data_IF_054966079587
#
_entry.id   IF_054966079587
#
_cell.length_a   1.000
_cell.length_b   1.000
_cell.length_c   1.000
_cell.angle_alpha   90.00
_cell.angle_beta   90.00
_cell.angle_gamma   90.00
#
_symmetry.space_group_name_H-M   'P 1'
#
loop_
_entity.id
_entity.type
_entity.pdbx_description
1 polymer ?
#
# COMPACT_ATOMS: atom_id res chain seq x y z
N UNK A 1 46.52 -73.63 -29.98
CA UNK A 1 44.85 -73.23 -30.47
C UNK A 1 44.47 -74.06 -29.39
N UNK A 2 43.11 -73.51 -28.67
CA UNK A 2 42.50 -72.15 -29.16
C UNK A 2 42.24 -71.08 -28.65
N UNK A 3 42.45 -69.52 -28.88
CA UNK A 3 41.41 -68.46 -29.46
C UNK A 3 40.64 -68.10 -28.38
N UNK A 4 40.71 -66.59 -28.99
CA UNK A 4 39.75 -65.42 -27.92
C UNK A 4 40.39 -64.70 -27.25
N UNK A 5 40.91 -63.31 -28.03
CA UNK A 5 39.95 -62.13 -28.44
C UNK A 5 39.44 -61.38 -27.34
N UNK A 6 40.23 -59.56 -28.29
CA UNK A 6 39.55 -58.60 -27.38
C UNK A 6 40.23 -57.98 -26.31
N UNK A 7 40.50 -57.12 -25.98
CA UNK A 7 40.93 -55.63 -26.79
C UNK A 7 41.42 -54.30 -25.87
N UNK A 8 42.71 -53.96 -26.06
CA UNK A 8 43.53 -52.71 -26.17
C UNK A 8 42.61 -51.58 -25.36
N UNK A 9 43.18 -50.87 -23.94
CA UNK A 9 43.34 -49.53 -23.82
C UNK A 9 45.05 -49.22 -23.28
N UNK A 10 45.56 -48.47 -23.31
CA UNK A 10 46.49 -47.71 -23.14
C UNK A 10 46.29 -46.28 -22.25
N UNK A 11 46.65 -46.56 -21.03
CA UNK A 11 46.60 -45.29 -20.45
C UNK A 11 48.46 -44.69 -19.94
N UNK A 12 48.51 -43.68 -20.75
CA UNK A 12 49.72 -42.83 -20.28
C UNK A 12 49.59 -41.31 -20.13
N UNK A 13 49.68 -40.86 -18.60
CA UNK A 13 49.16 -39.94 -17.80
C UNK A 13 50.61 -38.99 -18.16
N UNK A 14 49.98 -37.83 -19.40
CA UNK A 14 51.22 -36.58 -19.53
C UNK A 14 50.57 -35.48 -18.55
N UNK A 15 51.22 -34.80 -17.92
CA UNK A 15 51.15 -34.13 -16.94
C UNK A 15 51.46 -32.61 -18.08
N UNK A 16 50.41 -31.64 -18.17
CA UNK A 16 50.93 -30.50 -18.49
C UNK A 16 50.48 -28.66 -17.66
N UNK A 17 51.64 -28.80 -17.36
CA UNK A 17 51.97 -27.67 -16.30
C UNK A 17 51.07 -26.47 -17.26
N UNK A 18 49.72 -26.28 -16.47
CA UNK A 18 49.25 -24.94 -17.40
C UNK A 18 49.88 -23.46 -16.12
N UNK A 19 51.04 -22.97 -17.17
CA UNK A 19 51.23 -21.48 -16.73
C UNK A 19 50.06 -21.19 -16.69
N UNK A 20 49.81 -20.08 -16.35
CA UNK A 20 48.64 -18.61 -16.07
C UNK A 20 48.91 -17.94 -16.95
N UNK A 21 48.67 -17.36 -18.00
CA UNK A 21 48.79 -16.58 -18.76
C UNK A 21 47.68 -15.34 -17.71
N UNK A 22 48.36 -14.03 -17.63
CA UNK A 22 47.52 -13.26 -16.79
C UNK A 22 46.48 -12.59 -18.49
N UNK A 23 45.03 -12.51 -18.60
CA UNK A 23 44.04 -12.24 -19.32
C UNK A 23 44.56 -10.53 -19.48
N UNK A 24 45.30 -10.08 -21.04
CA UNK A 24 45.14 -8.93 -21.16
C UNK A 24 43.83 -8.14 -21.67
N UNK A 25 43.28 -6.94 -20.93
CA UNK A 25 42.29 -6.05 -21.53
C UNK A 25 42.64 -5.12 -22.37
N UNK A 26 42.05 -5.05 -23.41
CA UNK A 26 41.59 -3.51 -24.15
C UNK A 26 41.12 -2.82 -23.40
N UNK A 27 41.32 -1.21 -23.52
CA UNK A 27 41.07 -0.30 -22.63
C UNK A 27 40.74 1.04 -23.56
N UNK A 28 39.68 1.99 -23.52
CA UNK A 28 39.68 3.13 -23.83
C UNK A 28 40.40 4.00 -23.42
N UNK A 29 41.83 4.73 -23.66
CA UNK A 29 42.49 5.94 -23.29
C UNK A 29 42.17 7.35 -24.31
N UNK A 30 42.47 8.10 -23.18
CA UNK A 30 42.08 9.39 -23.97
C UNK A 30 44.09 10.59 -23.70
N UNK A 31 44.47 11.00 -24.69
CA UNK A 31 45.56 12.03 -24.85
C UNK A 31 45.55 13.13 -23.56
N UNK A 32 46.89 13.07 -23.15
CA UNK A 32 48.06 13.11 -23.83
C UNK A 32 48.55 11.76 -22.71
N UNK A 33 47.50 11.05 -21.81
CA UNK A 33 47.98 9.60 -21.34
C UNK A 33 48.65 8.58 -22.16
N UNK A 34 48.09 8.39 -23.39
CA UNK A 34 48.18 7.51 -24.60
C UNK A 34 48.74 8.16 -25.81
N UNK A 35 49.69 7.50 -26.77
CA UNK A 35 49.59 7.87 -28.28
C UNK A 35 48.45 7.09 -29.22
N UNK A 36 48.01 5.85 -28.07
CA UNK A 36 46.45 5.64 -29.42
C UNK A 36 45.84 5.97 -28.46
N UNK A 37 44.41 5.73 -28.94
CA UNK A 37 42.63 5.75 -28.35
C UNK A 37 42.53 4.89 -27.62
N UNK A 38 43.19 3.53 -27.71
CA UNK A 38 43.01 2.18 -26.82
C UNK A 38 44.61 2.22 -26.06
N UNK A 39 44.45 1.24 -24.90
CA UNK A 39 45.95 0.35 -24.06
C UNK A 39 45.13 -0.61 -24.08
N UNK A 40 46.10 -1.47 -23.43
CA UNK A 40 46.10 -2.91 -23.17
C UNK A 40 47.36 -3.09 -21.66
N UNK A 41 45.92 -3.57 -20.98
CA UNK A 41 46.45 -3.70 -19.52
C UNK A 41 45.65 -5.04 -18.65
N UNK A 42 45.81 -4.93 -17.28
CA UNK A 42 45.31 -6.03 -16.81
C UNK A 42 43.56 -5.35 -15.75
N UNK A 43 43.28 -4.41 -16.07
CA UNK A 43 42.27 -3.65 -15.38
C UNK A 43 42.28 -1.98 -16.17
N UNK A 44 41.18 -1.38 -16.35
CA UNK A 44 40.73 -0.57 -17.33
C UNK A 44 40.24 0.78 -15.95
N UNK A 45 40.41 2.20 -16.15
CA UNK A 45 39.92 3.16 -14.82
C UNK A 45 39.54 3.99 -16.35
N UNK A 46 38.65 4.74 -15.37
CA UNK A 46 38.33 6.25 -15.54
C UNK A 46 38.43 7.22 -14.42
N UNK A 47 39.00 8.35 -14.69
CA UNK A 47 38.99 9.16 -13.22
C UNK A 47 39.15 10.56 -13.52
N UNK A 48 38.36 11.41 -12.90
CA UNK A 48 37.54 12.47 -12.91
C UNK A 48 38.38 13.84 -11.75
N UNK A 49 38.60 15.09 -12.09
CA UNK A 49 39.58 15.70 -11.58
C UNK A 49 38.93 16.98 -11.64
N UNK A 50 38.29 17.82 -10.94
CA UNK A 50 38.08 19.19 -10.55
C UNK A 50 39.25 20.18 -10.07
N UNK A 51 39.46 21.11 -11.13
CA UNK A 51 40.66 22.05 -10.76
C UNK A 51 40.06 23.39 -11.20
N UNK A 52 39.77 24.19 -10.65
CA UNK A 52 39.48 25.60 -10.55
C UNK A 52 38.15 25.86 -11.44
N UNK A 53 37.38 24.77 -10.96
CA UNK A 53 35.95 24.97 -11.31
C UNK A 53 35.61 24.34 -12.59
N UNK A 54 36.94 24.04 -13.72
CA UNK A 54 36.87 23.18 -14.66
C UNK A 54 36.88 21.68 -14.48
N UNK A 55 36.18 20.49 -14.76
CA UNK A 55 35.95 19.46 -14.70
C UNK A 55 36.72 18.05 -15.73
N UNK A 56 37.80 17.93 -15.48
CA UNK A 56 38.61 17.08 -16.34
C UNK A 56 38.14 15.69 -16.02
N UNK A 57 38.04 14.50 -16.93
CA UNK A 57 38.39 13.27 -17.10
C UNK A 57 39.17 12.52 -18.03
N UNK A 58 39.52 11.52 -17.51
CA UNK A 58 40.64 10.43 -17.98
C UNK A 58 40.50 9.29 -18.22
N UNK A 59 40.77 8.42 -19.25
CA UNK A 59 40.72 6.99 -19.31
C UNK A 59 41.61 6.90 -19.45
N UNK A 60 41.95 5.21 -19.48
CA UNK A 60 43.07 4.56 -19.46
C UNK A 60 42.93 2.82 -18.62
N UNK A 61 44.37 2.00 -18.66
CA UNK A 61 44.55 0.82 -18.41
C UNK A 61 45.67 0.88 -17.31
N UNK A 62 45.81 0.05 -16.49
CA UNK A 62 46.86 -0.31 -15.70
C UNK A 62 47.74 -1.97 -16.17
N UNK A 63 48.77 -1.99 -16.22
CA UNK A 63 49.18 -3.14 -17.06
C UNK A 63 50.00 -3.83 -15.35
N UNK A 64 50.36 -3.47 -14.43
CA UNK A 64 50.01 -3.86 -13.42
C UNK A 64 48.83 -3.62 -12.02
N UNK A 65 48.79 -4.78 -11.43
CA UNK A 65 47.67 -4.45 -9.69
C UNK A 65 47.78 -3.23 -9.14
N UNK A 66 47.74 -2.51 -9.66
CA UNK A 66 47.43 -0.87 -8.99
C UNK A 66 46.73 -0.97 -8.16
N UNK A 67 45.84 -2.29 -7.43
CA UNK A 67 44.02 -2.03 -6.64
C UNK A 67 44.13 -0.85 -5.89
N UNK A 68 45.07 -0.28 -5.21
CA UNK A 68 44.81 0.46 -4.41
C UNK A 68 44.51 2.14 -5.39
N UNK A 69 44.46 2.24 -6.29
CA UNK A 69 44.23 3.36 -7.19
C UNK A 69 42.17 3.27 -7.54
N UNK A 70 42.22 1.96 -7.42
CA UNK A 70 40.42 1.72 -7.68
C UNK A 70 39.81 1.56 -6.72
N UNK A 71 40.79 1.65 -5.12
CA UNK A 71 39.67 1.33 -4.23
C UNK A 71 39.70 2.55 -2.97
N UNK A 72 40.40 3.93 -3.33
CA UNK A 72 40.80 4.67 -3.29
C UNK A 72 38.92 5.20 -3.07
N UNK A 73 38.82 6.41 -2.08
CA UNK A 73 37.62 6.64 -2.09
C UNK A 73 37.23 8.42 -2.78
N UNK A 74 35.83 8.49 -3.28
CA UNK A 74 35.98 9.29 -4.08
C UNK A 74 35.46 10.64 -2.91
N UNK A 75 36.43 12.07 -4.08
CA UNK A 75 36.11 12.81 -2.53
C UNK A 75 35.88 14.03 -3.84
N UNK A 76 35.17 15.22 -3.66
CA UNK A 76 34.84 16.38 -3.95
C UNK A 76 35.40 16.99 -5.68
N UNK A 77 37.10 16.71 -4.96
CA UNK A 77 38.05 17.28 -6.07
C UNK A 77 38.21 15.92 -7.25
N UNK A 78 38.20 15.12 -6.60
CA UNK A 78 39.05 13.79 -7.39
C UNK A 78 38.11 12.38 -7.06
N UNK A 79 38.13 11.72 -8.00
CA UNK A 79 37.66 10.41 -8.04
C UNK A 79 37.59 9.46 -9.25
N UNK A 80 37.93 7.96 -8.88
CA UNK A 80 38.81 6.98 -9.70
C UNK A 80 37.79 5.88 -9.67
N UNK A 81 37.34 5.58 -11.22
CA UNK A 81 36.83 3.93 -11.06
C UNK A 81 37.23 3.08 -11.84
N UNK A 82 37.29 1.55 -11.37
CA UNK A 82 37.53 0.55 -12.63
C UNK A 82 37.12 -0.48 -12.95
N UNK A 83 37.22 -1.21 -14.05
CA UNK A 83 36.45 -1.95 -14.81
C UNK A 83 37.23 -3.41 -14.54
N UNK A 84 36.95 -4.70 -15.43
CA UNK A 84 37.27 -5.64 -15.61
C UNK A 84 36.66 -6.31 -16.78
N UNK A 85 36.76 -5.79 -17.53
CA UNK A 85 36.16 -6.15 -18.97
C UNK A 85 36.86 -5.37 -20.26
N UNK A 86 36.39 -6.24 -21.70
CA UNK A 86 37.26 -5.43 -22.49
C UNK A 86 36.26 -4.25 -23.19
N UNK A 87 36.81 -2.47 -23.36
CA UNK A 87 36.63 -1.71 -23.78
C UNK A 87 35.42 -0.93 -22.36
N UNK A 88 35.35 -1.71 -20.75
CA UNK A 88 34.33 -1.38 -19.97
C UNK A 88 34.27 0.31 -19.38
N UNK A 89 35.71 0.98 -19.75
CA UNK A 89 35.56 2.52 -19.37
C UNK A 89 35.48 3.45 -20.34
N UNK A 90 34.81 2.93 -21.81
CA UNK A 90 33.93 3.80 -22.83
C UNK A 90 33.17 4.51 -22.08
N UNK A 91 32.59 4.09 -21.75
CA UNK A 91 30.72 4.65 -21.55
C UNK A 91 30.39 4.80 -19.71
N UNK A 92 31.73 4.85 -18.73
CA UNK A 92 31.82 4.51 -17.53
C UNK A 92 31.86 6.34 -16.81
N UNK A 93 30.43 6.89 -16.20
CA UNK A 93 30.60 7.99 -15.97
C UNK A 93 30.69 7.89 -14.34
N UNK A 94 31.69 9.16 -13.93
CA UNK A 94 31.86 9.07 -12.73
C UNK A 94 31.02 10.42 -11.92
N UNK A 95 30.14 10.70 -11.01
CA UNK A 95 29.98 11.66 -10.06
C UNK A 95 30.60 12.27 -9.26
N UNK A 96 31.42 13.55 -9.25
CA UNK A 96 31.77 14.15 -8.23
C UNK A 96 30.94 14.56 -6.98
N UNK A 97 30.98 13.90 -5.78
CA UNK A 97 29.87 14.48 -4.97
C UNK A 97 29.79 16.22 -4.85
N UNK A 98 29.13 16.78 -4.92
CA UNK A 98 28.49 18.27 -5.62
C UNK A 98 27.72 18.87 -6.97
N UNK A 99 28.14 17.64 -7.61
CA UNK A 99 27.71 17.82 -8.96
C UNK A 99 26.20 17.70 -9.32
N UNK A 100 25.58 17.64 -8.64
CA UNK A 100 24.11 17.24 -8.86
C UNK A 100 23.29 19.01 -8.65
N UNK A 101 24.59 19.80 -8.24
CA UNK A 101 23.60 21.58 -7.96
C UNK A 101 23.78 22.18 -9.04
N UNK A 102 24.57 21.77 -10.34
CA UNK A 102 24.48 22.90 -10.99
C UNK A 102 24.33 22.40 -12.74
N UNK A 103 23.54 21.50 -13.18
CA UNK A 103 23.49 21.05 -14.32
C UNK A 103 21.93 20.77 -14.65
N UNK A 104 21.25 21.13 -14.16
CA UNK A 104 19.45 21.31 -14.48
C UNK A 104 18.79 22.66 -14.76
N UNK A 105 19.18 23.24 -15.49
CA UNK A 105 18.81 24.31 -15.85
C UNK A 105 17.74 24.58 -17.09
N UNK A 106 16.67 23.82 -16.44
CA UNK A 106 15.70 23.09 -17.51
C UNK A 106 15.09 24.43 -18.13
N UNK A 107 15.14 24.33 -19.71
CA UNK A 107 14.52 25.31 -20.57
C UNK A 107 13.30 25.46 -20.01
N UNK A 108 13.15 27.28 -20.17
CA UNK A 108 12.14 27.55 -20.18
C UNK A 108 10.63 27.15 -20.79
N UNK A 109 10.54 26.40 -21.66
CA UNK A 109 9.44 25.95 -22.39
C UNK A 109 8.80 24.64 -21.29
N UNK A 110 9.89 23.74 -21.00
CA UNK A 110 9.50 23.00 -20.29
C UNK A 110 8.80 23.04 -18.56
N UNK A 111 9.38 23.98 -18.08
CA UNK A 111 8.75 24.56 -16.90
C UNK A 111 7.23 24.99 -17.65
N UNK A 112 7.12 25.73 -18.30
CA UNK A 112 5.66 26.04 -18.73
C UNK A 112 4.87 24.70 -19.20
N UNK A 113 5.36 23.46 -19.72
CA UNK A 113 4.45 22.92 -19.73
C UNK A 113 4.19 22.06 -18.63
N UNK A 114 5.01 21.97 -17.62
CA UNK A 114 5.30 21.07 -16.62
C UNK A 114 3.84 22.05 -15.46
N UNK A 115 3.44 23.58 -16.28
CA UNK A 115 2.20 23.83 -15.32
C UNK A 115 1.36 23.95 -15.68
N UNK A 116 1.15 24.27 -17.35
CA UNK A 116 0.07 24.04 -18.06
C UNK A 116 -0.64 22.59 -18.04
N UNK A 117 -0.08 21.39 -18.05
CA UNK A 117 -0.71 20.43 -18.26
C UNK A 117 -1.36 19.97 -17.13
N UNK A 118 -0.82 20.15 -15.64
CA UNK A 118 -1.78 19.69 -15.10
C UNK A 118 -3.28 20.67 -14.39
N UNK A 119 -2.86 22.23 -15.23
CA UNK A 119 -3.87 23.31 -14.98
C UNK A 119 -5.19 22.45 -15.98
N UNK A 120 -4.81 22.45 -17.27
CA UNK A 120 -6.06 21.79 -18.27
C UNK A 120 -6.35 20.19 -17.52
N UNK A 121 -5.46 19.68 -17.27
CA UNK A 121 -6.13 18.09 -16.56
C UNK A 121 -7.25 18.54 -15.56
N UNK A 122 -6.80 19.80 -14.55
CA UNK A 122 -7.77 19.72 -13.32
C UNK A 122 -9.10 20.42 -14.16
N UNK A 123 -8.62 21.21 -15.13
CA UNK A 123 -9.90 22.06 -15.73
C UNK A 123 -11.26 21.41 -16.41
N UNK A 124 -10.50 19.54 -17.13
CA UNK A 124 -11.06 18.45 -18.10
C UNK A 124 -11.78 18.02 -16.92
N UNK A 125 -10.90 17.51 -15.78
CA UNK A 125 -11.60 16.69 -14.35
C UNK A 125 -13.15 17.33 -14.11
N UNK A 126 -12.77 19.05 -13.79
CA UNK A 126 -14.03 19.99 -13.09
C UNK A 126 -14.77 19.77 -14.33
N UNK A 127 -14.62 19.78 -15.15
CA UNK A 127 -15.74 20.13 -16.49
C UNK A 127 -16.50 18.19 -16.20
N UNK A 128 -15.76 17.32 -16.34
CA UNK A 128 -16.15 16.05 -16.31
C UNK A 128 -16.86 15.38 -14.99
N UNK A 129 -16.47 16.12 -13.65
CA UNK A 129 -17.72 16.26 -12.62
C UNK A 129 -18.50 17.07 -12.81
N UNK A 130 -18.91 17.85 -12.99
CA UNK A 130 -20.11 18.91 -13.75
C UNK A 130 -21.42 18.26 -14.53
N UNK A 131 -20.28 18.06 -15.66
CA UNK A 131 -21.44 17.01 -16.70
C UNK A 131 -22.04 16.20 -15.47
N UNK A 132 -21.08 15.32 -15.11
CA UNK A 132 -22.16 14.17 -14.02
C UNK A 132 -22.47 14.64 -13.08
N UNK A 133 -22.85 15.10 -12.52
CA UNK A 133 -23.36 16.33 -11.11
C UNK A 133 -24.93 16.86 -12.42
N UNK A 134 -24.53 17.23 -13.49
CA UNK A 134 -25.85 17.41 -14.42
C UNK A 134 -26.51 16.50 -14.77
N UNK A 135 -26.24 16.11 -15.60
CA UNK A 135 -26.36 14.46 -16.07
C UNK A 135 -27.26 13.64 -14.65
N UNK A 136 -26.71 13.41 -13.49
CA UNK A 136 -27.70 13.01 -12.16
C UNK A 136 -28.97 13.31 -11.88
N UNK A 137 -28.12 15.07 -11.88
CA UNK A 137 -29.40 15.63 -11.72
C UNK A 137 -31.08 16.04 -12.69
N UNK A 138 -30.25 15.47 -13.76
CA UNK A 138 -31.10 15.51 -15.03
C UNK A 138 -31.79 14.15 -14.99
N UNK A 139 -30.93 12.95 -14.47
CA UNK A 139 -31.94 11.65 -14.10
C UNK A 139 -32.90 11.98 -12.55
N UNK A 140 -32.51 12.38 -11.62
CA UNK A 140 -33.56 13.00 -10.46
C UNK A 140 -34.26 13.68 -11.54
N UNK A 141 -34.22 15.22 -11.92
CA UNK A 141 -35.64 15.15 -12.73
C UNK A 141 -36.84 14.38 -13.51
N UNK A 142 -35.47 13.53 -14.01
CA UNK A 142 -36.57 12.63 -14.65
C UNK A 142 -37.66 11.25 -14.00
N UNK A 143 -36.63 11.38 -12.56
CA UNK A 143 -37.82 10.54 -11.87
C UNK A 143 -38.57 11.15 -10.88
N UNK A 144 -38.34 12.23 -11.18
CA UNK A 144 -39.25 13.56 -10.29
C UNK A 144 -40.41 13.49 -10.72
N UNK A 145 -40.76 13.62 -12.32
CA UNK A 145 -41.64 13.78 -13.10
C UNK A 145 -42.92 12.55 -13.00
N UNK A 146 -42.27 11.35 -13.03
CA UNK A 146 -42.67 10.17 -12.89
C UNK A 146 -43.05 9.66 -11.28
N UNK A 147 -42.56 10.64 -10.50
CA UNK A 147 -43.09 10.49 -8.99
C UNK A 147 -44.42 11.55 -9.06
N UNK A 148 -44.76 12.35 -9.19
CA UNK A 148 -45.38 13.71 -9.11
C UNK A 148 -46.84 13.37 -9.75
N UNK A 149 -46.91 12.44 -11.21
CA UNK A 149 -48.15 11.56 -11.58
C UNK A 149 -48.62 10.36 -10.32
N UNK A 150 -47.73 9.87 -9.52
CA UNK A 150 -47.93 9.42 -8.92
C UNK A 150 -48.58 9.92 -6.86
N UNK A 151 -48.45 11.26 -6.98
CA UNK A 151 -48.78 11.82 -5.90
C UNK A 151 -50.14 12.57 -6.30
N UNK A 152 -50.96 13.00 -7.12
CA UNK A 152 -51.76 13.70 -8.08
C UNK A 152 -52.86 12.37 -7.87
N UNK A 153 -52.28 11.15 -7.96
CA UNK A 153 -53.60 10.29 -7.99
C UNK A 153 -54.04 10.23 -6.69
N UNK A 154 -53.42 10.08 -5.58
CA UNK A 154 -53.47 9.55 -3.80
C UNK A 154 -53.76 10.84 -3.31
N UNK A 155 -54.17 12.02 -3.69
CA UNK A 155 -54.86 13.42 -3.45
C UNK A 155 -56.55 13.04 -3.29
N UNK A 156 -57.01 12.13 -4.38
CA UNK A 156 -58.63 12.07 -4.44
C UNK A 156 -59.63 11.40 -3.51
N UNK A 157 -58.54 10.55 -2.71
CA UNK A 157 -59.14 9.75 -1.83
C UNK A 157 -58.56 10.19 0.07
N UNK A 158 -60.06 11.00 0.03
CA UNK A 158 -59.94 11.41 1.21
C UNK A 158 -61.23 11.00 2.19
N UNK A 159 -61.00 9.89 3.09
CA UNK A 159 -62.07 9.36 3.52
C UNK A 159 -61.82 8.87 4.95
N UNK A 160 -62.56 9.44 6.11
CA UNK A 160 -62.40 9.82 7.59
C UNK A 160 -62.25 7.89 7.91
N UNK A 161 -61.79 7.83 9.44
CA UNK A 161 -62.17 7.35 10.28
C UNK A 161 -61.25 6.84 11.33
N UNK A 162 -60.96 7.19 12.92
CA UNK A 162 -60.71 6.87 13.92
C UNK A 162 -59.09 6.22 14.40
N UNK A 163 -59.32 6.92 15.55
CA UNK A 163 -57.02 6.81 16.09
C UNK A 163 -57.88 5.50 17.24
N UNK A 164 -58.98 5.28 18.13
CA UNK A 164 -58.92 4.92 19.48
C UNK A 164 -59.13 3.82 19.30
N UNK A 165 -59.02 1.99 18.81
CA UNK A 165 -59.38 0.95 19.10
C UNK A 165 -58.71 -0.33 19.01
N UNK A 166 -57.68 0.06 18.75
CA UNK A 166 -56.59 -1.22 18.51
C UNK A 166 -55.39 -1.07 19.82
N UNK A 167 -55.38 -0.57 20.66
CA UNK A 167 -54.64 -1.21 21.71
C UNK A 167 -55.77 -1.69 22.78
N UNK A 168 -56.17 -3.42 22.76
CA UNK A 168 -55.62 -3.82 24.23
C UNK A 168 -57.14 -4.73 23.75
N UNK A 169 -56.33 -6.33 23.55
CA UNK A 169 -56.42 -7.06 24.22
C UNK A 169 -55.43 -8.35 23.78
N UNK A 170 -54.91 -9.27 25.05
CA UNK A 170 -54.11 -10.35 25.09
C UNK A 170 -55.66 -11.04 25.16
N UNK A 171 -55.23 -12.40 24.44
CA UNK A 171 -55.99 -13.81 24.39
C UNK A 171 -55.58 -14.48 23.01
N UNK A 172 -55.16 -15.63 23.52
CA UNK A 172 -55.43 -16.81 22.53
C UNK A 172 -56.09 -17.30 21.63
N UNK A 173 -56.43 -17.47 20.32
CA UNK A 173 -56.11 -18.67 19.54
C UNK A 173 -55.85 -18.40 18.27
N UNK A 174 -54.44 -19.08 17.34
CA UNK A 174 -54.61 -19.19 15.74
C UNK A 174 -53.66 -20.22 15.80
N UNK A 175 -53.83 -21.48 15.07
CA UNK A 175 -53.13 -22.55 15.09
C UNK A 175 -52.70 -22.10 14.04
N UNK A 176 -50.88 -21.95 14.10
CA UNK A 176 -49.79 -21.62 13.16
C UNK A 176 -48.94 -22.41 13.73
N UNK A 177 -48.35 -23.59 13.04
CA UNK A 177 -47.17 -24.08 13.60
C UNK A 177 -45.34 -23.52 13.28
N UNK A 178 -45.50 -22.26 13.65
CA UNK A 178 -44.16 -21.56 13.64
C UNK A 178 -44.31 -20.34 14.67
N UNK A 179 -42.73 -20.78 15.60
CA UNK A 179 -42.54 -19.84 16.17
C UNK A 179 -42.88 -18.34 16.25
N UNK A 180 -43.79 -17.50 16.30
CA UNK A 180 -43.56 -15.97 15.99
C UNK A 180 -41.65 -15.98 16.21
N UNK A 181 -41.08 -15.58 15.04
CA UNK A 181 -39.90 -15.12 15.27
C UNK A 181 -39.45 -13.71 16.12
N UNK A 182 -40.04 -13.90 17.70
CA UNK A 182 -39.88 -12.82 18.81
C UNK A 182 -38.25 -12.26 18.36
N UNK A 183 -38.33 -10.94 17.38
CA UNK A 183 -37.36 -10.13 17.26
C UNK A 183 -36.15 -9.99 18.25
N UNK A 184 -35.24 -10.86 17.48
CA UNK A 184 -34.37 -11.12 18.87
C UNK A 184 -33.89 -9.72 18.49
N UNK A 185 -33.50 -8.71 19.48
CA UNK A 185 -32.82 -7.64 19.47
C UNK A 185 -32.06 -7.28 19.38
N UNK A 186 -31.85 -6.80 17.76
CA UNK A 186 -30.29 -7.16 17.34
C UNK A 186 -29.54 -5.54 17.51
N UNK A 187 -28.35 -6.21 17.98
CA UNK A 187 -27.23 -5.42 18.78
C UNK A 187 -27.80 -3.85 18.26
N UNK A 188 -27.37 -3.49 16.81
CA UNK A 188 -27.26 -2.44 16.33
C UNK A 188 -28.78 -1.73 16.68
N UNK A 189 -30.03 -2.21 17.21
CA UNK A 189 -31.30 -1.69 18.01
C UNK A 189 -30.75 -1.00 19.29
N UNK A 190 -29.91 -1.15 20.35
CA UNK A 190 -29.91 -1.00 21.85
C UNK A 190 -28.74 -0.20 21.26
N UNK A 191 -28.20 0.28 20.12
CA UNK A 191 -27.03 1.22 20.02
C UNK A 191 -27.81 2.61 19.98
N UNK A 192 -26.95 3.98 20.56
CA UNK A 192 -27.62 5.02 19.94
C UNK A 192 -26.23 5.59 19.77
N UNK A 193 -26.42 6.23 18.50
CA UNK A 193 -24.98 6.67 17.70
C UNK A 193 -25.19 8.72 18.37
N UNK A 194 -23.57 8.77 18.87
CA UNK A 194 -24.05 10.11 19.63
C UNK A 194 -22.87 11.44 18.45
N UNK A 195 -21.61 10.72 18.14
CA UNK A 195 -21.01 11.73 17.20
C UNK A 195 -20.00 11.12 16.23
N UNK A 196 -19.76 11.42 14.94
CA UNK A 196 -18.83 11.09 13.88
C UNK A 196 -17.33 11.07 14.28
N UNK A 197 -16.80 10.30 14.35
CA UNK A 197 -15.34 10.60 14.92
C UNK A 197 -14.33 10.19 13.90
N UNK A 198 -14.96 9.67 12.87
CA UNK A 198 -13.71 9.21 11.37
C UNK A 198 -14.47 8.80 10.23
N UNK A 199 -14.12 9.66 9.40
CA UNK A 199 -14.65 8.81 7.69
C UNK A 199 -13.64 8.31 6.53
N UNK A 200 -13.77 7.24 6.57
CA UNK A 200 -13.08 6.91 5.51
C UNK A 200 -13.50 6.08 4.23
N UNK A 201 -12.64 5.31 3.67
CA UNK A 201 -13.41 5.03 2.22
C UNK A 201 -13.85 3.97 1.79
N UNK A 202 -14.23 3.73 3.15
CA UNK A 202 -15.23 2.29 2.87
C UNK A 202 -16.49 2.96 3.76
N UNK A 203 -16.34 3.35 4.49
CA UNK A 203 -17.49 4.02 5.67
C UNK A 203 -17.41 5.49 6.48
N UNK A 204 -18.07 5.09 7.44
CA UNK A 204 -18.11 6.24 8.61
C UNK A 204 -17.93 5.61 9.88
N UNK A 205 -17.35 6.14 10.69
CA UNK A 205 -17.21 5.30 12.30
C UNK A 205 -17.65 6.22 13.20
N UNK A 206 -18.51 6.10 14.00
CA UNK A 206 -19.25 6.82 14.81
C UNK A 206 -18.99 6.00 16.36
N UNK A 207 -18.89 7.18 16.79
CA UNK A 207 -18.61 6.93 19.11
C UNK A 207 -20.41 6.42 18.90
N UNK A 208 -20.82 5.05 19.80
CA UNK A 208 -22.26 4.83 20.00
C UNK A 208 -22.13 4.42 21.57
N UNK A 209 -23.44 4.84 21.96
CA UNK A 209 -23.69 3.92 23.39
C UNK A 209 -24.08 3.17 23.74
N UNK A 210 -23.79 1.83 24.63
CA UNK A 210 -24.20 0.73 24.11
C UNK A 210 -24.47 0.44 25.75
N UNK A 211 -25.83 0.39 26.44
CA UNK A 211 -25.19 -0.33 28.03
C UNK A 211 -25.03 0.84 28.81
N UNK A 212 -24.51 2.09 28.02
CA UNK A 212 -24.15 3.10 29.47
C UNK A 212 -22.76 2.79 28.84
N UNK A 213 -22.19 2.08 28.31
CA UNK A 213 -20.38 1.96 27.12
C UNK A 213 -20.48 2.64 26.44
N UNK A 214 -19.39 3.46 25.69
CA UNK A 214 -18.97 3.78 24.77
C UNK A 214 -18.08 2.78 23.59
N UNK A 215 -18.75 2.60 22.65
CA UNK A 215 -18.20 1.92 21.47
C UNK A 215 -18.00 2.52 20.57
N UNK A 216 -17.44 2.05 19.36
CA UNK A 216 -17.26 2.39 18.07
C UNK A 216 -17.82 1.51 17.24
N UNK A 217 -18.55 1.95 16.23
CA UNK A 217 -19.76 1.80 15.30
C UNK A 217 -19.66 2.20 13.74
N UNK A 218 -18.69 1.16 12.91
CA UNK A 218 -18.11 1.88 11.79
C UNK A 218 -19.24 0.85 10.83
N UNK A 219 -20.10 1.82 9.90
CA UNK A 219 -21.12 2.09 9.63
C UNK A 219 -20.61 1.81 7.98
N UNK A 220 -21.01 1.16 7.07
CA UNK A 220 -20.83 0.57 5.82
C UNK A 220 -21.97 1.01 5.24
N UNK A 221 -21.77 1.39 3.62
CA UNK A 221 -22.89 1.77 2.56
C UNK A 221 -23.66 -0.27 2.02
N UNK A 222 -24.29 -0.10 1.95
CA UNK A 222 -25.11 -1.65 1.34
C UNK A 222 -24.04 -1.47 0.25
N UNK A 223 -23.18 -0.75 -0.58
CA UNK A 223 -22.71 -1.18 -1.92
C UNK A 223 -21.34 -1.89 -1.60
N UNK A 224 -20.83 -1.46 -0.31
CA UNK A 224 -19.40 -1.78 0.25
C UNK A 224 -19.68 -3.27 1.26
N UNK A 225 -20.96 -4.10 0.78
CA UNK A 225 -21.06 -5.36 1.69
C UNK A 225 -19.95 -6.51 0.98
N UNK A 226 -19.58 -6.43 0.75
CA UNK A 226 -17.69 -7.29 0.40
C UNK A 226 -16.69 -6.56 1.72
N UNK A 227 -16.76 -5.90 1.94
CA UNK A 227 -15.90 -4.86 2.85
C UNK A 227 -16.24 -5.28 4.32
N UNK A 228 -17.69 -5.17 4.80
CA UNK A 228 -18.01 -5.72 5.72
C UNK A 228 -18.15 -6.69 5.93
N UNK A 229 -18.27 -7.77 5.13
CA UNK A 229 -18.15 -9.31 5.23
C UNK A 229 -16.83 -9.42 5.52
N UNK A 230 -15.92 -9.21 4.99
CA UNK A 230 -14.49 -9.64 4.97
C UNK A 230 -14.05 -8.76 6.49
N UNK A 231 -14.34 -7.89 6.86
CA UNK A 231 -13.84 -7.40 8.01
C UNK A 231 -14.84 -8.73 9.37
N UNK A 232 -15.77 -8.34 8.93
CA UNK A 232 -16.66 -9.05 10.07
C UNK A 232 -15.97 -10.51 10.17
N UNK A 233 -15.61 -11.50 9.05
CA UNK A 233 -14.85 -12.62 8.49
C UNK A 233 -13.87 -12.68 9.84
N UNK A 234 -12.80 -11.87 9.23
CA UNK A 234 -11.90 -11.36 10.07
C UNK A 234 -11.51 -11.52 11.80
N UNK A 235 -12.68 -10.68 12.12
CA UNK A 235 -13.17 -10.77 13.76
C UNK A 235 -13.70 -11.37 14.01
N UNK A 236 -14.36 -12.10 13.46
CA UNK A 236 -15.37 -14.03 14.32
C UNK A 236 -14.52 -15.23 14.00
N UNK A 237 -13.17 -14.59 13.49
CA UNK A 237 -11.85 -16.06 13.49
C UNK A 237 -11.91 -16.07 15.03
N UNK A 238 -11.59 -17.04 15.88
CA UNK A 238 -12.05 -18.07 16.81
C UNK A 238 -10.35 -17.69 17.78
N UNK A 239 -9.59 -17.17 16.71
CA UNK A 239 -8.20 -16.49 17.94
C UNK A 239 -8.09 -15.33 17.43
N UNK A 240 -8.54 -14.72 17.26
CA UNK A 240 -8.18 -13.43 16.78
C UNK A 240 -8.27 -11.98 18.14
N UNK A 241 -8.88 -13.21 19.31
CA UNK A 241 -9.18 -11.77 20.68
C UNK A 241 -7.26 -11.66 21.49
N UNK A 242 -6.94 -10.61 21.84
CA UNK A 242 -5.99 -10.28 22.16
C UNK A 242 -6.37 -8.64 22.95
N UNK A 243 -5.21 -8.34 23.82
CA UNK A 243 -5.40 -7.01 24.20
C UNK A 243 -4.92 -5.86 23.68
N UNK A 244 -3.74 -6.56 23.01
CA UNK A 244 -3.34 -5.39 21.40
C UNK A 244 -3.89 -5.31 20.30
N UNK A 245 -5.10 -6.27 20.34
CA UNK A 245 -5.86 -6.23 18.87
C UNK A 245 -7.41 -5.50 19.22
N UNK A 246 -8.37 -4.61 18.48
CA UNK A 246 -9.15 -4.01 18.82
C UNK A 246 -10.24 -5.37 18.86
N UNK A 247 -11.36 -4.83 20.25
CA UNK A 247 -12.00 -5.45 20.72
C UNK A 247 -12.99 -5.89 19.97
N UNK A 248 -13.81 -6.83 19.29
CA UNK A 248 -14.80 -7.23 18.04
C UNK A 248 -15.93 -7.38 19.26
N UNK A 249 -17.15 -6.59 19.59
CA UNK A 249 -18.73 -6.77 20.13
C UNK A 249 -19.34 -7.84 18.81
N UNK A 250 -19.47 -7.21 17.72
CA UNK A 250 -20.84 -7.64 17.11
C UNK A 250 -20.51 -6.86 15.68
N UNK A 251 -21.27 -7.91 14.68
CA UNK A 251 -21.82 -7.13 13.24
C UNK A 251 -23.12 -6.99 13.02
N UNK A 252 -23.58 -6.52 12.41
CA UNK A 252 -25.49 -6.40 12.42
C UNK A 252 -25.69 -5.73 11.19
N UNK A 253 -26.93 -6.00 10.76
CA UNK A 253 -27.38 -5.45 9.99
C UNK A 253 -28.84 -4.70 10.58
N UNK A 254 -28.80 -3.21 9.95
CA UNK A 254 -30.34 -2.71 10.14
C UNK A 254 -30.58 -1.74 9.19
N UNK A 255 -31.91 -1.52 9.30
CA UNK A 255 -32.80 -0.15 8.11
C UNK A 255 -32.70 1.22 8.90
N UNK A 256 -31.95 1.90 8.69
CA UNK A 256 -32.32 3.29 8.99
C UNK A 256 -32.08 4.13 8.21
N UNK A 257 -33.21 5.18 8.07
CA UNK A 257 -33.64 5.94 7.03
C UNK A 257 -33.75 5.69 5.89
N UNK A 258 -34.40 4.58 5.91
CA UNK A 258 -34.99 3.84 4.22
C UNK A 258 -33.82 3.66 3.94
N UNK A 259 -32.44 3.61 3.80
CA UNK A 259 -31.26 2.50 3.81
C UNK A 259 -30.78 1.53 4.34
N UNK A 260 -30.47 0.75 4.13
CA UNK A 260 -29.54 -0.87 4.79
C UNK A 260 -28.07 -0.50 5.21
N UNK A 261 -28.00 0.07 6.35
CA UNK A 261 -26.48 0.30 6.68
C UNK A 261 -26.30 -0.85 7.39
N UNK A 262 -25.04 -1.68 6.90
CA UNK A 262 -24.10 -3.04 7.68
C UNK A 262 -23.28 -2.47 8.76
N UNK A 263 -23.57 -2.33 9.99
CA UNK A 263 -22.54 -2.37 11.45
C UNK A 263 -21.74 -3.19 11.64
N UNK A 264 -20.43 -2.66 12.23
CA UNK A 264 -19.52 -3.60 12.58
C UNK A 264 -19.08 -2.43 14.03
N UNK A 265 -19.12 -3.18 14.98
CA UNK A 265 -18.67 -2.91 16.55
C UNK A 265 -18.07 -3.29 17.48
N UNK A 266 -17.43 -2.57 18.00
CA UNK A 266 -15.96 -2.62 18.51
C UNK A 266 -15.97 -1.85 19.76
N UNK A 267 -14.67 -2.00 20.52
CA UNK A 267 -14.65 -1.04 21.72
C UNK A 267 -14.07 0.25 21.23
N UNK A 268 -14.60 1.33 21.95
CA UNK A 268 -14.41 2.59 21.93
C UNK A 268 -13.29 2.83 22.70
N UNK A 269 -12.42 3.77 22.35
CA UNK A 269 -10.93 4.36 22.68
C UNK A 269 -10.40 5.65 22.42
N UNK A 270 -10.81 6.18 23.62
CA UNK A 270 -11.34 7.73 24.07
C UNK A 270 -9.91 8.64 22.81
N UNK A 271 -9.14 7.87 22.90
CA UNK A 271 -7.42 8.64 22.58
C UNK A 271 -6.94 8.16 21.04
N UNK A 272 -8.16 8.02 20.26
CA UNK A 272 -8.25 7.23 18.72
C UNK A 272 -7.39 6.71 18.37
N UNK A 273 -6.85 7.49 17.04
CA UNK A 273 -5.75 6.40 16.95
C UNK A 273 -4.38 6.67 17.16
N UNK A 274 -3.39 6.04 16.73
CA UNK A 274 -1.92 6.41 17.21
C UNK A 274 -1.40 7.65 16.76
N UNK A 275 -1.82 7.78 15.54
CA UNK A 275 -1.88 9.05 14.67
C UNK A 275 -1.91 10.44 15.28
N UNK A 276 -3.55 10.34 15.58
CA UNK A 276 -3.88 11.32 16.37
C UNK A 276 -3.87 11.47 17.46
N UNK A 277 -3.27 10.59 18.41
CA UNK A 277 -2.35 10.72 19.31
C UNK A 277 -1.21 11.23 19.84
N UNK A 278 -0.27 11.02 18.73
CA UNK A 278 1.12 11.26 18.95
C UNK A 278 0.79 12.87 18.14
N UNK A 279 0.33 13.54 17.11
CA UNK A 279 -0.04 14.51 16.83
C UNK A 279 -0.63 15.77 18.16
N UNK A 280 -1.33 15.33 19.47
CA UNK A 280 -1.83 15.89 20.62
C UNK A 280 -0.65 15.55 21.38
N UNK A 281 0.03 14.91 21.93
CA UNK A 281 1.08 14.27 23.00
C UNK A 281 2.35 13.81 22.80
N UNK A 282 3.60 14.75 23.15
CA UNK A 282 4.79 14.49 23.09
C UNK A 282 4.83 13.03 24.09
N UNK A 283 5.98 11.95 23.60
CA UNK A 283 5.96 10.80 24.56
C UNK A 283 7.61 10.85 25.15
N UNK A 284 7.33 10.46 26.17
CA UNK A 284 8.63 10.20 26.85
C UNK A 284 9.02 8.32 26.42
N UNK A 285 10.24 7.72 26.91
CA UNK A 285 11.07 7.24 26.48
C UNK A 285 10.24 5.59 26.76
N UNK A 286 10.00 5.62 27.55
CA UNK A 286 8.73 4.69 28.84
C UNK A 286 7.86 4.76 28.26
N UNK A 287 6.73 5.97 27.76
CA UNK A 287 5.90 5.53 26.81
C UNK A 287 5.79 5.30 25.50
N UNK A 288 6.86 5.78 24.78
CA UNK A 288 7.12 5.23 23.48
C UNK A 288 7.86 4.04 23.53
N UNK A 289 8.65 3.76 24.64
CA UNK A 289 8.75 1.70 24.36
C UNK A 289 7.60 1.16 24.89
N UNK A 290 6.22 1.06 25.72
CA UNK A 290 5.22 0.99 26.26
C UNK A 290 4.11 0.32 25.06
N UNK A 291 4.01 1.96 24.21
CA UNK A 291 3.39 1.92 22.60
C UNK A 291 4.05 1.17 22.20
N UNK A 292 5.30 0.11 21.52
CA UNK A 292 5.93 -0.08 20.19
C UNK A 292 5.46 -1.51 20.78
N UNK A 293 6.21 -1.76 22.01
CA UNK A 293 5.82 -3.57 23.32
C UNK A 293 4.52 -3.85 22.73
N UNK A 294 3.69 -2.90 22.66
CA UNK A 294 1.73 -3.30 23.25
C UNK A 294 1.89 -3.36 21.13
N UNK A 295 2.25 -2.83 20.31
CA UNK A 295 2.09 -3.03 18.80
C UNK A 295 2.72 -3.98 18.73
N UNK A 296 4.03 -4.50 18.96
CA UNK A 296 4.73 -6.04 18.48
C UNK A 296 4.08 -7.35 19.19
N UNK A 297 3.08 -6.74 20.49
CA UNK A 297 2.66 -8.37 21.21
C UNK A 297 1.18 -8.63 20.14
N UNK A 298 0.25 -7.37 19.85
CA UNK A 298 -0.26 -8.13 19.08
C UNK A 298 -0.41 -8.14 17.18
N UNK A 299 1.04 -7.77 17.08
CA UNK A 299 1.20 -8.80 15.54
C UNK A 299 1.86 -9.77 15.87
N UNK A 300 2.76 -9.82 16.72
CA UNK A 300 2.70 -11.34 17.10
C UNK A 300 2.10 -12.56 17.23
N UNK A 301 0.79 -11.86 17.62
CA UNK A 301 -0.51 -12.95 17.98
C UNK A 301 -0.74 -13.11 16.54
N UNK A 302 -1.32 -11.75 15.61
CA UNK A 302 -1.56 -11.87 14.41
C UNK A 302 -0.69 -12.90 13.64
N UNK A 303 0.09 -12.93 13.53
CA UNK A 303 1.33 -14.09 13.08
C UNK A 303 1.17 -15.47 13.21
N UNK A 304 0.92 -15.50 14.36
CA UNK A 304 1.10 -17.43 14.39
C UNK A 304 -0.30 -17.29 13.85
N UNK A 305 0.03 -18.56 13.05
CA UNK A 305 -0.76 -19.15 12.51
C UNK A 305 -1.98 -19.79 13.23
N UNK A 306 -3.10 -19.58 12.71
CA UNK A 306 -4.75 -20.27 13.20
C UNK A 306 -4.12 -21.47 13.04
N UNK A 307 -3.68 -22.41 14.05
CA UNK A 307 -2.81 -23.94 13.73
C UNK A 307 -4.40 -24.15 14.12
N UNK A 308 -4.88 -25.05 13.00
CA UNK A 308 -6.13 -25.53 12.44
C UNK A 308 -6.36 -26.89 13.65
N UNK A 309 -7.49 -26.05 14.60
CA UNK A 309 -8.09 -26.94 15.82
C UNK A 309 -9.42 -27.45 14.86
N UNK A 310 -9.41 -27.62 13.29
CA UNK A 310 -9.72 -28.63 12.62
C UNK A 310 -10.05 -29.84 13.49
N UNK A 311 -10.65 -30.21 14.43
CA UNK A 311 -11.19 -31.58 15.03
C UNK A 311 -11.62 -32.36 13.72
N UNK A 312 -11.44 -33.23 13.49
CA UNK A 312 -12.54 -34.44 12.51
C UNK A 312 -13.38 -34.82 13.23
N UNK A 313 -14.88 -34.25 13.09
CA UNK A 313 -16.02 -34.83 13.78
C UNK A 313 -17.13 -35.22 12.58
#
# INVERSE_FOLDING_TARGET
MPCGACSRVVLALMTLSLGFAADELLCACDVPHCSLPTCTGTVCFVSKRKEEGTITQHRGCFSQNILEHCRAAVTEQYGTRCCESSMCNAELEIFLPGEEALGKVSSLPNLLLMIFVPLLALLILVALMVLFCWKVAQHRHKKSDLGDMDLMLKTSMMGDSTLEDLLNDDCTTGSGSGLPFLVQRTVARQITLVECVGKGRYGEVWRGVWHGESVAVKIFSSRDEQSWFRETEIYNTVLLRHDNILGFIASDMTSRNSSTQLWLITHYHENGSLYDYLQRTALDVETCLGLATSIICGLVHLHQPAVLHRRPG
#
